data_IF_019324326623
#
_entry.id   IF_019324326623
#
_cell.length_a   1.000
_cell.length_b   1.000
_cell.length_c   1.000
_cell.angle_alpha   90.00
_cell.angle_beta   90.00
_cell.angle_gamma   90.00
#
_symmetry.space_group_name_H-M   'P 1'
#
loop_
_entity.id
_entity.type
_entity.pdbx_description
1 polymer ?
#
# COMPACT_ATOMS: atom_id res chain seq x y z
N UNK A 1 3.22 -84.29 26.31
CA UNK A 1 4.15 -83.19 25.26
C UNK A 1 4.21 -81.93 25.40
N UNK A 2 4.37 -81.11 26.56
CA UNK A 2 4.40 -79.55 26.61
C UNK A 2 5.37 -78.90 25.67
N UNK A 3 5.46 -78.32 24.71
CA UNK A 3 6.14 -77.54 24.54
C UNK A 3 6.00 -75.60 25.25
N UNK A 4 7.18 -75.35 25.81
CA UNK A 4 7.65 -74.27 26.48
C UNK A 4 7.51 -72.83 25.20
N UNK A 5 7.14 -71.77 24.96
CA UNK A 5 7.12 -71.34 24.10
C UNK A 5 8.18 -69.71 25.05
N UNK A 6 9.55 -69.95 24.91
CA UNK A 6 10.59 -68.41 24.97
C UNK A 6 9.77 -67.35 24.55
N UNK A 7 9.35 -66.07 25.30
CA UNK A 7 9.02 -65.15 24.95
C UNK A 7 10.37 -64.05 24.82
N UNK A 8 11.17 -63.93 23.70
CA UNK A 8 12.28 -62.58 23.46
C UNK A 8 11.05 -61.44 24.12
N UNK A 9 11.48 -60.76 24.92
CA UNK A 9 10.82 -59.27 25.63
C UNK A 9 12.01 -58.02 24.45
N UNK A 10 11.33 -57.36 23.65
CA UNK A 10 11.96 -56.86 22.61
C UNK A 10 11.82 -55.12 23.94
N UNK A 11 12.99 -54.66 24.00
CA UNK A 11 12.94 -53.34 24.80
C UNK A 11 12.90 -52.50 23.54
N UNK A 12 11.67 -51.68 23.74
CA UNK A 12 11.98 -50.33 23.06
C UNK A 12 12.59 -49.65 23.69
N UNK A 13 14.02 -49.06 23.51
CA UNK A 13 14.41 -47.55 23.51
C UNK A 13 13.44 -46.37 22.98
N UNK A 14 12.71 -46.29 23.20
CA UNK A 14 12.44 -44.40 22.83
C UNK A 14 13.51 -43.26 22.55
N UNK A 15 13.75 -42.75 21.67
CA UNK A 15 14.52 -42.07 21.62
C UNK A 15 13.64 -40.71 21.10
N UNK A 16 13.62 -39.53 21.79
CA UNK A 16 13.23 -38.23 22.06
C UNK A 16 14.00 -37.66 21.48
N UNK A 17 13.44 -37.47 20.04
CA UNK A 17 14.50 -36.01 19.54
C UNK A 17 13.84 -35.07 19.85
N UNK A 18 14.54 -33.98 20.14
CA UNK A 18 14.29 -32.82 20.46
C UNK A 18 14.48 -31.65 19.37
N UNK A 19 13.38 -31.60 18.86
CA UNK A 19 13.60 -30.73 17.51
C UNK A 19 13.92 -29.70 18.31
N UNK A 20 15.24 -28.83 17.03
CA UNK A 20 15.60 -27.75 17.42
C UNK A 20 14.51 -26.59 17.53
N UNK A 21 14.42 -25.82 18.47
CA UNK A 21 13.56 -24.35 18.84
C UNK A 21 14.03 -23.90 17.59
N UNK A 22 13.30 -23.25 16.73
CA UNK A 22 13.54 -22.41 15.82
C UNK A 22 13.66 -20.88 16.58
N UNK A 23 14.52 -20.57 16.90
CA UNK A 23 14.15 -18.90 17.32
C UNK A 23 13.79 -18.22 16.29
N UNK A 24 12.49 -18.03 16.84
CA UNK A 24 11.79 -16.81 15.44
C UNK A 24 12.27 -15.39 15.89
N UNK A 25 13.33 -15.22 14.77
CA UNK A 25 13.87 -13.63 14.71
C UNK A 25 12.73 -12.83 14.71
N UNK A 26 12.12 -12.08 16.04
CA UNK A 26 11.04 -11.12 15.91
C UNK A 26 11.88 -9.96 14.88
N UNK A 27 10.90 -9.84 13.75
CA UNK A 27 11.25 -9.17 12.52
C UNK A 27 11.56 -7.75 13.37
N UNK A 28 12.42 -6.91 13.02
CA UNK A 28 12.63 -5.83 13.64
C UNK A 28 11.16 -4.52 13.59
N UNK A 29 10.87 -4.01 14.40
CA UNK A 29 9.61 -3.09 14.71
C UNK A 29 9.89 -2.46 13.41
N UNK A 30 8.73 -1.86 12.95
CA UNK A 30 8.44 -0.80 11.42
C UNK A 30 9.75 0.46 11.59
N UNK A 31 10.45 0.77 11.21
CA UNK A 31 11.07 2.04 11.37
C UNK A 31 10.32 3.15 11.13
N UNK A 32 9.96 3.76 12.35
CA UNK A 32 9.70 4.71 12.32
C UNK A 32 10.08 5.86 11.60
N UNK A 33 9.70 5.90 9.90
CA UNK A 33 10.37 7.65 9.12
C UNK A 33 10.22 8.50 10.29
N UNK A 34 11.16 9.05 10.44
CA UNK A 34 11.18 10.77 11.22
C UNK A 34 10.29 11.50 10.38
N UNK A 35 8.95 12.04 10.59
CA UNK A 35 8.37 12.80 10.16
C UNK A 35 9.60 14.11 9.60
N UNK A 36 9.57 13.58 7.96
CA UNK A 36 10.26 14.78 7.22
C UNK A 36 9.37 16.18 7.44
N UNK A 37 10.07 17.13 8.50
CA UNK A 37 9.37 18.47 8.56
C UNK A 37 9.63 19.25 7.47
N UNK A 38 8.82 19.62 6.56
CA UNK A 38 9.07 20.62 5.77
C UNK A 38 8.64 22.13 6.37
N UNK A 39 9.10 23.02 6.30
CA UNK A 39 9.06 24.51 6.48
C UNK A 39 7.69 25.26 6.27
N UNK A 40 7.34 24.06 5.01
CA UNK A 40 6.13 25.17 4.07
C UNK A 40 5.89 23.77 3.81
N UNK A 41 4.42 23.78 3.72
CA UNK A 41 3.70 22.30 2.79
C UNK A 41 2.60 23.07 2.50
N UNK A 42 2.12 21.80 1.10
CA UNK A 42 1.37 22.29 0.20
C UNK A 42 -0.01 21.90 0.65
N UNK A 43 -1.53 22.63 0.77
CA UNK A 43 -2.86 22.71 1.11
C UNK A 43 -3.49 22.99 0.37
N UNK A 44 -4.65 21.85 -0.04
CA UNK A 44 -5.39 22.31 -0.92
C UNK A 44 -7.13 22.57 -0.04
N UNK A 45 -7.11 23.71 -0.17
CA UNK A 45 -8.29 24.21 0.78
C UNK A 45 -9.97 23.51 0.43
N UNK A 46 -9.91 23.58 -1.28
CA UNK A 46 -11.27 23.10 -1.93
C UNK A 46 -11.48 21.80 -2.14
N UNK A 47 -10.26 20.80 -1.36
CA UNK A 47 -10.40 19.29 -1.24
C UNK A 47 -11.60 18.91 -0.19
N UNK A 48 -11.56 17.54 -0.62
CA UNK A 48 -12.58 16.97 0.71
C UNK A 48 -11.22 16.70 1.50
N UNK A 49 -12.04 16.10 2.52
CA UNK A 49 -11.50 15.36 3.52
C UNK A 49 -10.28 14.49 3.27
N UNK A 50 -10.70 13.67 2.48
CA UNK A 50 -10.03 12.31 1.70
C UNK A 50 -8.95 12.87 1.08
N UNK A 51 -9.13 13.63 0.61
CA UNK A 51 -8.10 14.24 -0.53
C UNK A 51 -6.71 14.79 0.10
N UNK A 52 -7.34 16.06 0.92
CA UNK A 52 -6.51 16.36 2.14
C UNK A 52 -5.43 15.63 2.83
N UNK A 53 -6.59 14.69 3.40
CA UNK A 53 -5.56 13.14 4.39
C UNK A 53 -4.53 12.80 3.19
N UNK A 54 -5.06 11.95 2.02
CA UNK A 54 -3.85 11.86 1.34
C UNK A 54 -2.75 12.69 0.65
N UNK A 55 -3.25 13.91 0.34
CA UNK A 55 -1.85 14.82 0.29
C UNK A 55 -0.85 14.95 1.55
N UNK A 56 -1.45 15.35 2.69
CA UNK A 56 -0.82 15.29 4.05
C UNK A 56 -0.15 14.45 4.05
N UNK A 57 -0.46 12.90 4.03
CA UNK A 57 0.11 11.84 4.38
C UNK A 57 1.18 11.71 3.50
N UNK A 58 1.47 11.96 2.54
CA UNK A 58 2.53 11.89 1.16
C UNK A 58 3.47 12.71 1.24
N UNK A 59 3.44 14.21 2.09
CA UNK A 59 4.08 14.94 2.16
C UNK A 59 5.05 14.38 3.50
N UNK A 60 4.15 14.02 4.61
CA UNK A 60 4.81 13.56 6.15
C UNK A 60 5.27 12.23 5.86
N UNK A 61 5.35 11.24 4.94
CA UNK A 61 5.56 9.79 5.22
C UNK A 61 6.87 10.34 4.27
N UNK A 62 6.94 10.97 3.01
CA UNK A 62 7.90 11.09 2.06
C UNK A 62 8.58 12.19 1.78
N UNK A 63 9.69 12.59 1.07
CA UNK A 63 10.44 13.54 0.63
C UNK A 63 9.66 14.33 -0.57
N UNK A 64 8.56 14.16 -1.01
CA UNK A 64 8.19 14.70 -1.86
C UNK A 64 7.45 16.72 -1.48
N UNK A 65 7.58 17.02 -2.29
CA UNK A 65 7.93 18.44 -2.14
C UNK A 65 7.43 19.09 -3.44
N UNK A 66 7.78 18.98 -4.38
CA UNK A 66 7.09 19.19 -5.69
C UNK A 66 5.24 19.44 -6.03
N UNK A 67 5.16 20.08 -6.41
CA UNK A 67 3.64 20.45 -6.34
C UNK A 67 3.15 19.89 -7.34
N UNK A 68 4.05 19.81 -8.55
CA UNK A 68 3.34 19.08 -9.89
C UNK A 68 3.18 17.66 -9.69
N UNK A 69 4.48 16.94 -9.19
CA UNK A 69 4.70 15.70 -8.31
C UNK A 69 3.17 15.28 -7.89
N UNK A 70 2.84 15.87 -6.46
CA UNK A 70 1.56 16.19 -5.22
C UNK A 70 0.48 15.83 -6.78
N UNK A 71 0.45 16.57 -7.61
CA UNK A 71 -1.10 17.14 -7.66
C UNK A 71 -0.96 15.76 -8.82
N UNK A 72 0.16 15.52 -9.54
CA UNK A 72 0.09 14.00 -10.44
C UNK A 72 -0.63 12.72 -9.61
N UNK A 73 0.12 12.74 -8.44
CA UNK A 73 -0.68 11.38 -7.65
C UNK A 73 -1.42 12.04 -7.57
N UNK A 74 -2.56 12.86 -6.90
CA UNK A 74 -3.50 13.12 -6.74
C UNK A 74 -4.64 12.94 -7.67
N UNK A 75 -4.11 13.48 -9.31
CA UNK A 75 -4.72 13.08 -9.93
C UNK A 75 -5.15 11.87 -10.81
N UNK A 76 -4.19 10.92 -10.66
CA UNK A 76 -4.19 9.64 -10.54
C UNK A 76 -5.04 8.54 -9.49
N UNK A 77 -4.84 9.47 -8.24
CA UNK A 77 -6.03 8.27 -7.37
C UNK A 77 -7.10 8.60 -7.71
N UNK A 78 -7.64 10.40 -8.34
CA UNK A 78 -9.01 10.55 -8.96
C UNK A 78 -9.38 10.23 -9.64
N UNK A 79 -8.84 9.55 -10.84
CA UNK A 79 -9.43 8.55 -11.84
C UNK A 79 -9.42 6.87 -11.09
N UNK A 80 -8.74 6.57 -10.19
CA UNK A 80 -9.01 5.35 -9.73
C UNK A 80 -10.37 5.37 -9.00
N UNK A 81 -10.04 6.01 -8.24
CA UNK A 81 -11.49 5.83 -7.17
C UNK A 81 -12.32 7.07 -6.67
N UNK A 82 -11.82 8.18 -7.01
CA UNK A 82 -12.28 9.49 -6.66
C UNK A 82 -12.11 9.07 -4.96
N UNK A 83 -11.28 9.01 -4.51
CA UNK A 83 -10.29 8.96 -3.13
C UNK A 83 -11.41 8.07 -2.25
N UNK A 84 -12.18 7.22 -2.77
CA UNK A 84 -13.01 6.24 -2.60
C UNK A 84 -12.56 4.79 -1.99
N UNK A 85 -12.04 4.89 -0.94
CA UNK A 85 -10.91 3.45 -0.14
C UNK A 85 -11.75 1.95 -0.30
N UNK A 86 -13.53 1.98 -0.12
CA UNK A 86 -13.84 0.69 0.35
C UNK A 86 -14.98 0.79 -1.37
N UNK A 87 -14.15 1.35 -2.61
CA UNK A 87 -14.56 1.00 -3.51
C UNK A 87 -14.32 -0.09 -4.35
N UNK A 88 -15.28 -1.20 -4.87
CA UNK A 88 -14.91 -2.23 -5.49
C UNK A 88 -14.93 -1.97 -7.38
N UNK A 89 -14.24 -2.51 -8.20
CA UNK A 89 -14.28 -2.66 -9.70
C UNK A 89 -15.69 -2.78 -10.08
N UNK A 90 -16.39 -1.29 -10.59
CA UNK A 90 -18.13 -1.71 -11.23
C UNK A 90 -18.77 -0.64 -10.23
N UNK A 91 -18.13 -0.36 -9.13
CA UNK A 91 -18.55 1.09 -8.38
C UNK A 91 -19.12 0.42 -7.23
N UNK A 92 -19.26 -0.73 -6.78
CA UNK A 92 -19.75 -1.06 -5.61
C UNK A 92 -18.88 -0.70 -3.95
N UNK A 93 -20.11 -0.50 -3.04
CA UNK A 93 -19.18 0.21 -1.91
C UNK A 93 -18.91 -0.90 -1.25
N UNK A 94 -18.11 -1.81 -1.01
CA UNK A 94 -18.06 -3.09 0.08
C UNK A 94 -16.79 -3.12 0.23
N UNK A 95 -16.49 -3.45 1.98
CA UNK A 95 -15.46 -4.09 2.82
C UNK A 95 -14.75 -5.08 1.78
N UNK A 96 -13.08 -4.63 2.03
CA UNK A 96 -12.07 -5.65 1.31
C UNK A 96 -12.18 -6.74 0.80
N UNK A 97 -12.70 -8.02 2.12
CA UNK A 97 -13.40 -9.38 1.58
C UNK A 97 -14.06 -9.63 0.69
N UNK A 98 -14.47 -8.46 0.37
CA UNK A 98 -16.21 -8.35 -0.33
C UNK A 98 -15.83 -8.32 -1.43
N UNK A 99 -14.68 -7.48 -1.95
CA UNK A 99 -14.41 -7.55 -3.32
C UNK A 99 -13.55 -8.76 -4.30
N UNK A 100 -14.75 -9.36 -4.50
CA UNK A 100 -13.99 -10.79 -5.44
C UNK A 100 -13.40 -10.60 -6.55
N UNK A 101 -13.48 -9.36 -7.64
CA UNK A 101 -13.14 -9.22 -8.84
C UNK A 101 -12.54 -7.80 -8.74
N UNK A 102 -11.57 -7.66 -9.88
CA UNK A 102 -10.83 -6.12 -10.46
C UNK A 102 -10.44 -5.84 -9.21
N UNK A 103 -10.32 -4.47 -9.33
CA UNK A 103 -9.80 -3.32 -8.87
C UNK A 103 -10.38 -3.11 -7.29
N UNK A 104 -9.77 -2.64 -6.27
CA UNK A 104 -10.26 -2.17 -5.20
C UNK A 104 -9.29 -1.17 -4.37
N UNK A 105 -10.48 -0.31 -4.01
CA UNK A 105 -10.04 1.04 -2.71
C UNK A 105 -9.25 2.17 -3.73
N UNK A 106 -8.34 2.69 -3.18
CA UNK A 106 -7.75 3.79 -3.20
C UNK A 106 -7.13 4.26 -4.92
N UNK A 107 -6.51 3.73 -5.06
CA UNK A 107 -5.42 3.00 -6.44
C UNK A 107 -6.19 1.79 -7.24
N UNK A 108 -7.11 1.31 -6.65
CA UNK A 108 -7.65 0.19 -7.83
C UNK A 108 -6.98 -1.40 -8.25
N UNK A 109 -6.44 -1.59 -6.85
CA UNK A 109 -4.83 -2.66 -7.04
C UNK A 109 -6.23 -4.27 -7.48
N UNK A 110 -5.59 -4.06 -8.94
CA UNK A 110 -6.05 -5.55 -9.29
C UNK A 110 -5.67 -6.57 -9.76
N UNK A 111 -4.34 -6.64 -9.14
CA UNK A 111 -3.86 -7.66 -9.24
C UNK A 111 -3.62 -8.14 -7.66
N UNK A 112 -3.60 -9.85 -8.46
CA UNK A 112 -3.88 -10.47 -7.00
C UNK A 112 -2.77 -10.13 -6.20
N UNK A 113 -1.49 -10.61 -6.39
CA UNK A 113 -0.45 -9.62 -5.35
C UNK A 113 -0.56 -9.01 -4.65
N UNK A 114 -0.65 -7.45 -5.39
CA UNK A 114 -1.29 -6.52 -4.98
C UNK A 114 -2.38 -6.14 -3.96
N UNK A 115 -3.51 -6.85 -4.36
CA UNK A 115 -4.75 -6.97 -3.46
C UNK A 115 -4.33 -8.02 -1.80
N UNK A 116 -3.71 -8.86 -2.43
CA UNK A 116 -3.70 -9.83 -1.10
C UNK A 116 -2.02 -9.02 0.08
N UNK A 117 -1.61 -8.10 -1.09
CA UNK A 117 -0.20 -7.15 -0.26
C UNK A 117 -1.01 -6.50 0.94
N UNK A 118 -2.41 -5.70 0.43
CA UNK A 118 -3.05 -4.83 1.06
C UNK A 118 -3.75 -5.08 2.37
N UNK A 119 -4.44 -6.71 2.48
CA UNK A 119 -4.86 -7.49 3.67
C UNK A 119 -3.40 -7.76 3.97
N UNK A 120 -2.83 -8.59 4.03
CA UNK A 120 -1.36 -8.94 4.39
C UNK A 120 -0.60 -7.71 4.87
N UNK A 121 -0.74 -7.12 4.50
CA UNK A 121 -0.02 -5.75 5.25
C UNK A 121 -1.14 -4.86 6.42
N UNK A 122 -2.11 -4.88 6.07
CA UNK A 122 -3.06 -4.08 7.49
C UNK A 122 -3.25 -5.37 8.73
N UNK A 123 -3.09 -6.55 8.19
CA UNK A 123 -2.81 -8.09 9.12
C UNK A 123 -1.61 -7.97 10.33
N UNK A 124 -0.52 -7.38 9.33
CA UNK A 124 0.57 -6.88 10.15
C UNK A 124 1.12 -5.74 10.52
N UNK A 125 0.01 -5.06 10.51
CA UNK A 125 0.48 -3.61 11.05
C UNK A 125 -0.76 -2.88 11.60
N UNK A 126 -2.19 -4.06 12.10
CA UNK A 126 -3.25 -3.39 12.58
C UNK A 126 -3.64 -2.02 12.28
N UNK A 127 -4.34 -2.64 10.60
CA UNK A 127 -4.93 -1.85 10.18
C UNK A 127 -5.93 -1.95 9.46
N UNK A 128 -7.13 -1.33 8.89
CA UNK A 128 -8.43 -1.58 8.42
C UNK A 128 -8.05 -1.78 6.85
N UNK A 129 -7.95 -2.55 6.01
CA UNK A 129 -7.84 -2.73 4.64
C UNK A 129 -9.09 -1.71 3.95
N UNK A 130 -10.13 -1.76 4.09
CA UNK A 130 -11.26 -0.97 3.66
C UNK A 130 -11.06 0.35 4.41
N UNK A 131 -10.32 0.82 4.70
CA UNK A 131 -10.25 2.47 5.67
C UNK A 131 -9.20 2.91 4.44
N UNK A 132 -9.37 4.13 4.68
CA UNK A 132 -8.18 5.04 3.98
C UNK A 132 -7.07 5.39 4.73
N UNK A 133 -7.16 5.50 5.89
CA UNK A 133 -5.99 5.08 7.00
C UNK A 133 -4.87 3.87 6.20
N UNK A 134 -5.57 2.93 6.44
CA UNK A 134 -5.06 1.37 5.67
C UNK A 134 -4.58 1.96 4.58
N UNK A 135 -5.01 2.16 3.22
CA UNK A 135 -4.58 1.94 2.07
C UNK A 135 -4.18 3.38 1.66
N UNK A 136 -3.78 4.31 2.52
CA UNK A 136 -2.52 5.29 2.26
C UNK A 136 -1.53 5.02 2.79
N UNK A 137 -1.53 3.98 3.51
CA UNK A 137 0.25 3.54 4.52
C UNK A 137 0.39 2.51 3.54
N UNK A 138 -0.57 1.46 3.28
CA UNK A 138 0.07 0.32 2.30
C UNK A 138 0.55 0.92 0.90
N UNK A 139 -0.46 2.12 0.47
CA UNK A 139 0.09 2.54 -1.00
C UNK A 139 1.19 3.12 -0.86
N UNK A 140 1.94 3.96 0.18
CA UNK A 140 2.97 4.44 0.28
C UNK A 140 4.04 3.51 0.43
N UNK A 141 3.80 1.98 1.08
CA UNK A 141 5.04 1.25 1.60
C UNK A 141 5.13 0.05 0.33
N UNK A 142 3.97 0.27 -0.67
CA UNK A 142 4.22 -0.86 -1.28
C UNK A 142 5.45 -0.77 -2.24
N UNK A 143 6.02 -1.96 -2.36
CA UNK A 143 6.64 -2.20 -3.56
C UNK A 143 7.12 -1.43 -4.88
N UNK A 144 6.01 -1.50 -5.77
CA UNK A 144 5.12 -0.89 -7.02
C UNK A 144 5.51 0.89 -6.94
N UNK A 145 5.18 1.46 -5.52
CA UNK A 145 5.36 2.71 -5.12
C UNK A 145 6.54 3.08 -4.86
N UNK A 146 7.29 2.36 -4.31
CA UNK A 146 8.53 2.61 -3.99
C UNK A 146 9.78 2.53 -4.62
N UNK A 147 9.73 1.88 -5.83
CA UNK A 147 10.34 1.97 -6.75
C UNK A 147 10.22 2.84 -7.53
N UNK A 148 9.44 3.80 -7.86
CA UNK A 148 8.47 5.03 -8.27
C UNK A 148 9.02 6.00 -7.79
N UNK A 149 8.95 6.22 -6.31
CA UNK A 149 9.08 6.86 -5.59
C UNK A 149 10.29 8.15 -5.55
N UNK A 150 11.61 7.71 -5.95
CA UNK A 150 12.57 8.89 -6.48
C UNK A 150 12.15 9.84 -7.10
N UNK A 151 11.37 9.22 -8.51
CA UNK A 151 10.96 10.17 -9.11
C UNK A 151 10.10 10.97 -8.88
N UNK A 152 9.25 10.74 -8.02
CA UNK A 152 8.72 11.68 -7.56
C UNK A 152 9.14 12.87 -6.18
N UNK A 153 10.02 12.16 -5.70
CA UNK A 153 10.74 13.31 -4.77
C UNK A 153 11.66 14.32 -5.73
N UNK A 154 12.03 13.95 -6.82
CA UNK A 154 12.51 15.07 -7.92
C UNK A 154 11.46 16.17 -8.05
N UNK A 155 12.22 17.63 -8.84
CA UNK A 155 12.00 18.64 -8.45
C UNK A 155 11.87 19.42 -9.81
N UNK A 156 10.62 20.21 -10.09
CA UNK A 156 11.18 21.02 -11.45
C UNK A 156 10.50 20.05 -12.79
N UNK A 157 10.18 18.59 -12.40
CA UNK A 157 9.21 18.14 -13.82
C UNK A 157 8.23 18.89 -13.81
N UNK A 158 7.64 18.96 -15.12
CA UNK A 158 6.15 19.34 -15.66
C UNK A 158 5.22 17.76 -15.07
N UNK A 159 3.77 18.06 -15.16
CA UNK A 159 3.27 16.80 -14.65
C UNK A 159 3.25 15.84 -15.82
N UNK A 160 3.02 15.89 -17.13
CA UNK A 160 3.34 15.25 -18.59
C UNK A 160 4.58 14.71 -18.11
N UNK A 161 5.92 15.01 -17.32
CA UNK A 161 6.51 14.14 -17.32
C UNK A 161 6.55 13.53 -15.86
N UNK A 162 6.10 13.70 -14.61
CA UNK A 162 5.70 12.69 -13.75
C UNK A 162 4.83 12.28 -14.26
N UNK A 163 3.69 11.94 -15.11
CA UNK A 163 3.06 11.27 -15.47
C UNK A 163 3.75 9.40 -15.46
N UNK A 164 4.74 9.92 -16.07
CA UNK A 164 5.94 8.82 -16.78
C UNK A 164 5.65 7.77 -15.46
N UNK A 165 6.65 8.33 -14.77
CA UNK A 165 6.76 7.36 -13.24
C UNK A 165 4.93 6.68 -12.36
N UNK A 166 3.87 7.76 -12.58
CA UNK A 166 2.88 7.07 -12.41
C UNK A 166 2.37 5.95 -13.45
N UNK A 167 2.69 6.02 -14.49
CA UNK A 167 2.32 5.27 -15.28
C UNK A 167 3.10 3.69 -14.50
N UNK A 168 4.33 3.94 -14.34
CA UNK A 168 5.16 2.45 -14.26
C UNK A 168 4.43 2.16 -12.30
N UNK A 169 3.85 3.23 -11.86
CA UNK A 169 3.62 2.50 -10.12
C UNK A 169 1.84 2.11 -10.69
N UNK A 170 1.13 2.38 -11.39
CA UNK A 170 -0.23 2.18 -11.33
C UNK A 170 -0.96 1.42 -12.53
N UNK A 171 -0.03 1.17 -13.60
CA UNK A 171 -0.32 0.20 -15.21
C UNK A 171 -1.36 0.28 -15.45
N UNK A 172 -1.91 1.44 -15.85
CA UNK A 172 -3.03 1.89 -16.41
C UNK A 172 -3.19 1.16 -17.95
N UNK A 173 -3.85 0.43 -18.45
CA UNK A 173 -4.26 0.61 -20.23
C UNK A 173 -4.72 1.65 -21.13
N UNK A 174 -5.62 2.39 -19.99
CA UNK A 174 -6.05 3.28 -20.73
C UNK A 174 -5.89 4.70 -19.64
N UNK A 175 -5.56 5.36 -20.40
CA UNK A 175 -5.04 7.09 -19.02
C UNK A 175 -5.95 7.82 -18.64
N UNK A 176 -7.38 8.31 -19.61
CA UNK A 176 -8.63 8.04 -19.10
C UNK A 176 -7.95 10.08 -19.14
N UNK A 177 -8.89 10.80 -17.58
CA UNK A 177 -8.63 11.80 -17.42
C UNK A 177 -7.65 12.03 -16.20
N UNK A 178 -6.23 11.27 -16.24
CA UNK A 178 -5.46 11.39 -15.20
C UNK A 178 -4.83 12.76 -14.94
N UNK A 179 -4.42 12.89 -16.40
CA UNK A 179 -3.91 14.46 -16.40
C UNK A 179 -4.07 15.60 -16.30
N UNK A 180 -5.62 15.58 -16.52
CA UNK A 180 -6.59 16.39 -16.46
C UNK A 180 -6.90 16.77 -14.94
N UNK A 181 -6.78 15.80 -14.27
CA UNK A 181 -7.32 15.75 -12.68
C UNK A 181 -6.04 16.58 -11.78
N UNK A 182 -5.10 15.98 -12.44
CA UNK A 182 -3.48 16.82 -11.97
C UNK A 182 -3.14 17.75 -12.43
N UNK A 183 -4.09 18.54 -13.71
CA UNK A 183 -3.88 20.27 -13.49
C UNK A 183 -4.77 20.54 -12.60
N UNK A 184 -5.75 19.99 -12.54
CA UNK A 184 -6.48 20.60 -11.91
C UNK A 184 -6.37 20.68 -10.32
N UNK A 185 -5.61 19.95 -9.28
CA UNK A 185 -4.78 19.41 -8.44
C UNK A 185 -3.92 21.09 -8.55
N UNK A 186 -2.84 20.84 -9.47
CA UNK A 186 -1.80 22.01 -9.35
C UNK A 186 -2.21 23.22 -9.24
N UNK A 187 -3.03 23.63 -9.93
CA UNK A 187 -3.92 24.75 -9.71
C UNK A 187 -4.38 25.03 -8.03
N UNK A 188 -4.98 23.86 -7.35
CA UNK A 188 -5.76 24.52 -6.28
C UNK A 188 -4.74 24.06 -4.82
N UNK A 189 -3.39 23.21 -5.25
CA UNK A 189 -2.35 23.30 -4.43
C UNK A 189 -1.43 24.82 -3.93
N UNK A 190 -1.87 25.16 -2.65
CA UNK A 190 -1.74 26.59 -2.01
C UNK A 190 0.15 26.26 -1.39
N UNK A 191 1.18 26.76 -1.36
CA UNK A 191 2.21 26.67 -0.48
C UNK A 191 1.82 27.70 1.14
N UNK A 192 1.53 26.57 2.59
CA UNK A 192 1.18 27.16 3.51
C UNK A 192 2.34 27.27 4.47
#
# INVERSE_FOLDING_TARGET
MIKAFLGLGFLAVAFTIDAPKEDVATAPPPVEIPAVKFEKTWKCLDCSPEEQYVLEQLQTQTKISDRNALATIMGNIKQESMFKSNICEGGARVPYENCLRGGYGLIQWTTEARYLGLGSFCKKYDCDPSSLKGQVRYMINENQFQKVLPSFEGRGNSISQYMVPAYYWLGWGIKGNREYYSYNYSKKLTLA
#
